data_IF_708921033922
#
_entry.id   IF_708921033922
#
_cell.length_a   1.000
_cell.length_b   1.000
_cell.length_c   1.000
_cell.angle_alpha   90.00
_cell.angle_beta   90.00
_cell.angle_gamma   90.00
#
_symmetry.space_group_name_H-M   'P 1'
#
loop_
_entity.id
_entity.type
_entity.pdbx_description
1 polymer ?
#
# COMPACT_ATOMS: atom_id res chain seq x y z
N UNK A 1 16.42 7.70 -13.40
CA UNK A 1 16.50 6.41 -13.92
C UNK A 1 15.08 6.28 -15.24
N UNK A 2 15.52 6.31 -16.64
CA UNK A 2 14.43 5.50 -17.41
C UNK A 2 13.62 4.46 -17.21
N UNK A 3 12.65 4.52 -17.44
CA UNK A 3 11.66 3.19 -16.82
C UNK A 3 12.73 1.95 -18.13
N UNK A 4 12.61 2.20 -19.32
CA UNK A 4 13.94 1.06 -19.87
C UNK A 4 14.94 0.42 -19.27
N UNK A 5 15.69 1.15 -18.71
CA UNK A 5 17.02 1.43 -17.75
C UNK A 5 16.51 0.79 -16.84
N UNK A 6 15.44 1.10 -16.08
CA UNK A 6 14.97 0.29 -14.94
C UNK A 6 14.72 -1.51 -15.54
N UNK A 7 13.85 -1.42 -16.44
CA UNK A 7 13.44 -2.93 -17.04
C UNK A 7 14.57 -3.19 -17.56
N UNK A 8 15.88 -3.05 -17.98
CA UNK A 8 16.54 -3.58 -18.45
C UNK A 8 17.83 -4.14 -16.83
N UNK A 9 17.90 -3.43 -16.02
CA UNK A 9 18.80 -3.89 -14.77
C UNK A 9 17.77 -4.47 -13.96
N UNK A 10 16.64 -4.90 -13.60
CA UNK A 10 15.56 -5.78 -12.87
C UNK A 10 15.05 -7.21 -13.78
N UNK A 11 15.72 -6.94 -15.05
CA UNK A 11 15.77 -8.42 -16.09
C UNK A 11 17.36 -9.36 -15.51
N UNK A 12 17.95 -8.27 -15.35
CA UNK A 12 19.61 -8.63 -14.86
C UNK A 12 19.90 -8.94 -13.64
N UNK A 13 18.45 -9.00 -12.11
CA UNK A 13 18.55 -8.91 -11.05
C UNK A 13 19.90 -7.88 -10.56
N UNK A 14 20.00 -6.75 -10.98
CA UNK A 14 20.75 -6.13 -10.84
C UNK A 14 20.06 -4.26 -9.85
N UNK A 15 18.89 -4.00 -10.26
CA UNK A 15 18.09 -3.35 -9.66
C UNK A 15 18.13 -3.48 -7.86
N UNK A 16 19.16 -2.28 -7.66
CA UNK A 16 18.85 -2.32 -6.11
C UNK A 16 18.50 -0.84 -5.79
N UNK A 17 17.81 -1.25 -4.07
CA UNK A 17 17.26 -0.18 -3.31
C UNK A 17 18.66 1.05 -3.48
N UNK A 18 17.78 1.87 -2.58
CA UNK A 18 18.62 2.57 -1.97
C UNK A 18 18.92 3.04 -1.21
N UNK A 19 20.00 3.66 -0.34
CA UNK A 19 20.51 3.72 0.62
C UNK A 19 18.92 5.01 1.05
N UNK A 20 19.00 4.55 2.58
CA UNK A 20 17.88 5.13 3.19
C UNK A 20 17.89 6.94 3.52
N UNK A 21 17.45 7.79 3.41
CA UNK A 21 17.03 9.00 3.79
C UNK A 21 16.62 9.47 4.97
N UNK A 22 17.30 9.04 6.14
CA UNK A 22 17.01 9.74 7.50
C UNK A 22 17.04 8.27 8.27
N UNK A 23 16.45 8.48 9.61
CA UNK A 23 16.77 7.25 10.71
C UNK A 23 15.33 6.43 10.29
N UNK A 24 15.23 5.77 10.61
CA UNK A 24 13.80 4.77 10.20
C UNK A 24 13.48 4.22 11.59
N UNK A 25 12.33 4.38 12.27
CA UNK A 25 11.90 4.33 13.10
C UNK A 25 11.25 2.46 13.80
N UNK A 26 11.15 2.17 14.75
CA UNK A 26 11.48 0.43 14.63
C UNK A 26 9.70 0.37 14.39
N UNK A 27 9.15 1.25 15.27
CA UNK A 27 7.80 0.85 15.29
C UNK A 27 6.92 3.19 14.87
N UNK A 28 5.61 3.00 14.05
CA UNK A 28 5.11 3.89 13.58
C UNK A 28 3.51 3.56 14.13
N UNK A 29 3.57 4.38 15.41
CA UNK A 29 1.94 4.58 16.27
C UNK A 29 1.39 5.21 14.90
N UNK A 30 -0.05 4.73 14.30
CA UNK A 30 -0.90 5.53 13.57
C UNK A 30 -1.83 6.11 14.46
N UNK A 31 -2.10 7.43 14.50
CA UNK A 31 -3.47 7.84 15.09
C UNK A 31 -4.72 7.45 14.56
N UNK A 32 -5.69 7.25 15.46
CA UNK A 32 -7.35 7.23 15.00
C UNK A 32 -7.19 7.27 13.72
N UNK A 33 -7.84 6.78 13.01
CA UNK A 33 -8.33 7.03 11.16
C UNK A 33 -9.65 8.28 10.96
N UNK A 34 -9.74 9.19 10.55
CA UNK A 34 -10.78 9.59 10.04
C UNK A 34 -11.76 9.00 8.86
N UNK A 35 -12.90 8.37 9.72
CA UNK A 35 -13.71 8.22 8.96
C UNK A 35 -15.11 8.06 8.60
N UNK A 36 -15.15 9.70 8.47
CA UNK A 36 -16.58 10.70 8.14
C UNK A 36 -16.05 10.50 6.83
N UNK A 37 -14.86 10.66 6.69
CA UNK A 37 -14.89 11.27 4.78
C UNK A 37 -15.09 12.35 4.56
N UNK A 38 -14.58 12.94 3.14
CA UNK A 38 -14.52 14.25 2.70
C UNK A 38 -15.87 14.56 1.88
N UNK A 39 -15.99 13.51 1.02
CA UNK A 39 -16.78 13.38 -0.40
C UNK A 39 -18.13 12.22 0.02
N UNK A 40 -19.25 12.35 -0.97
CA UNK A 40 -20.05 11.32 -1.12
C UNK A 40 -19.54 10.63 -2.23
N UNK A 41 -19.69 9.13 -1.90
CA UNK A 41 -19.15 8.38 -2.52
C UNK A 41 -19.26 8.65 -4.56
N UNK A 42 -20.30 8.84 -5.15
CA UNK A 42 -20.44 8.74 -6.44
C UNK A 42 -19.68 9.97 -6.62
N UNK A 43 -19.43 11.08 -5.86
CA UNK A 43 -18.48 12.03 -6.61
C UNK A 43 -17.05 11.77 -6.13
N UNK A 44 -16.91 10.75 -5.55
CA UNK A 44 -15.64 10.27 -5.36
C UNK A 44 -14.93 9.34 -6.42
N UNK A 45 -16.13 8.72 -7.04
CA UNK A 45 -16.13 7.66 -8.28
C UNK A 45 -16.03 8.48 -9.65
N UNK A 46 -16.79 9.90 -9.74
CA UNK A 46 -16.21 10.43 -10.80
C UNK A 46 -15.08 11.28 -10.85
N UNK A 47 -14.39 11.36 -9.96
CA UNK A 47 -13.18 12.26 -9.40
C UNK A 47 -11.86 11.51 -9.70
N UNK A 48 -12.42 9.98 -9.50
CA UNK A 48 -10.90 8.99 -9.39
C UNK A 48 -10.65 8.76 -11.08
N UNK A 49 -9.11 9.20 -10.85
CA UNK A 49 -8.18 9.22 -11.97
C UNK A 49 -6.76 8.45 -11.64
N UNK A 50 -6.05 7.76 -12.62
CA UNK A 50 -5.06 7.90 -12.65
C UNK A 50 -4.03 8.89 -12.93
N UNK A 51 -2.47 9.40 -11.65
CA UNK A 51 -1.87 10.17 -11.60
C UNK A 51 -0.75 9.94 -11.47
N UNK A 52 0.06 10.56 -12.34
CA UNK A 52 1.82 10.14 -11.73
C UNK A 52 2.59 11.25 -11.68
N UNK A 53 2.16 11.67 -11.72
CA UNK A 53 2.70 13.30 -11.24
C UNK A 53 3.23 13.82 -9.84
N UNK A 54 3.87 13.20 -8.49
CA UNK A 54 3.71 13.68 -7.06
C UNK A 54 4.39 14.43 -6.73
N UNK A 55 3.90 14.87 -5.72
CA UNK A 55 4.26 16.14 -5.16
C UNK A 55 5.55 15.38 -4.24
N UNK A 56 6.76 15.72 -3.64
CA UNK A 56 7.89 15.43 -2.75
C UNK A 56 7.63 15.79 -1.78
N UNK A 57 6.36 15.73 -1.07
CA UNK A 57 6.53 15.87 0.32
C UNK A 57 5.71 14.62 0.93
N UNK A 58 6.09 13.98 1.96
CA UNK A 58 5.47 13.48 2.96
C UNK A 58 4.10 13.63 3.41
N UNK A 59 3.12 12.15 3.17
CA UNK A 59 2.43 12.56 3.62
C UNK A 59 1.98 13.04 5.30
N UNK A 60 0.89 13.26 5.69
CA UNK A 60 0.73 14.01 7.28
C UNK A 60 0.81 12.87 7.53
N UNK A 61 0.60 12.37 9.24
CA UNK A 61 0.69 10.93 9.93
C UNK A 61 -0.91 10.62 9.72
N UNK A 62 -1.82 11.64 10.01
CA UNK A 62 -3.45 11.44 9.79
C UNK A 62 -3.70 11.07 8.90
N UNK A 63 -3.68 11.49 7.57
CA UNK A 63 -3.92 11.52 6.11
C UNK A 63 -3.23 10.19 5.74
N UNK A 64 -1.86 9.85 6.50
CA UNK A 64 -1.40 8.17 6.18
C UNK A 64 -2.36 7.08 7.04
N UNK A 65 -2.57 7.42 8.14
CA UNK A 65 -3.27 6.66 8.77
C UNK A 65 -4.78 6.41 8.28
N UNK A 66 -5.90 6.97 7.60
CA UNK A 66 -7.19 7.27 7.01
C UNK A 66 -6.26 6.22 6.25
N UNK A 67 -5.58 6.00 4.91
CA UNK A 67 -5.38 6.11 3.83
C UNK A 67 -4.92 4.27 4.26
N UNK A 68 -4.44 4.19 4.98
CA UNK A 68 -3.98 2.46 5.51
C UNK A 68 -5.41 1.75 6.18
N UNK A 69 -5.84 3.13 6.96
CA UNK A 69 -7.43 1.86 7.28
C UNK A 69 -8.46 1.67 5.90
N UNK A 70 -8.35 3.03 5.09
CA UNK A 70 -8.99 2.52 4.53
C UNK A 70 -8.81 1.41 3.16
N UNK A 71 -7.53 1.24 2.76
CA UNK A 71 -6.50 0.22 2.08
C UNK A 71 -7.39 -1.11 2.82
N UNK A 72 -7.03 -1.50 4.50
CA UNK A 72 -6.77 -3.34 4.99
C UNK A 72 -6.83 -2.88 5.98
N UNK A 73 -7.85 -1.56 6.39
CA UNK A 73 -7.72 -1.76 8.17
C UNK A 73 -9.32 -2.29 8.45
N UNK A 74 -8.79 -2.27 9.95
CA UNK A 74 -10.44 -3.48 10.90
C UNK A 74 -11.10 -2.37 10.74
N UNK A 75 -12.38 -2.81 10.27
CA UNK A 75 -13.78 -2.03 10.77
C UNK A 75 -14.55 -2.70 11.41
N UNK A 76 -14.49 -4.22 11.78
CA UNK A 76 -15.13 -4.87 12.79
C UNK A 76 -14.59 -5.28 13.97
N UNK A 77 -15.28 -5.70 15.12
CA UNK A 77 -14.89 -6.51 16.04
C UNK A 77 -14.47 -7.42 16.12
N UNK A 78 -14.86 -8.68 14.86
CA UNK A 78 -14.63 -9.87 14.70
C UNK A 78 -13.26 -9.92 13.93
N UNK A 79 -12.85 -8.84 13.91
CA UNK A 79 -11.67 -8.72 12.64
C UNK A 79 -11.46 -8.80 11.37
N UNK A 80 -13.31 -8.07 11.02
CA UNK A 80 -13.18 -8.03 9.74
C UNK A 80 -12.16 -6.79 9.03
N UNK A 81 -12.23 -7.22 7.44
CA UNK A 81 -11.44 -5.84 6.92
C UNK A 81 -11.85 -4.78 6.70
N UNK A 82 -11.44 -3.80 5.54
CA UNK A 82 -12.53 -2.73 4.83
C UNK A 82 -12.50 -3.12 3.24
N UNK A 83 -11.53 -4.14 2.86
CA UNK A 83 -11.79 -4.98 1.68
C UNK A 83 -11.77 -6.45 2.10
N UNK A 84 -12.95 -7.14 1.09
CA UNK A 84 -13.09 -8.21 1.19
C UNK A 84 -11.78 -9.21 0.97
N UNK A 85 -11.74 -10.55 1.47
CA UNK A 85 -11.25 -11.85 1.12
C UNK A 85 -11.73 -12.90 1.04
N UNK A 86 -11.61 -14.16 0.15
CA UNK A 86 -11.90 -14.91 -0.15
C UNK A 86 -11.92 -15.79 1.43
N UNK A 87 -13.07 -16.44 1.91
CA UNK A 87 -13.28 -17.06 3.25
C UNK A 87 -12.85 -16.47 4.21
N UNK A 88 -12.50 -14.77 4.11
CA UNK A 88 -11.99 -13.82 4.79
C UNK A 88 -10.75 -14.43 5.59
N UNK A 89 -9.74 -15.04 4.33
CA UNK A 89 -8.57 -15.57 4.74
C UNK A 89 -7.48 -14.36 5.05
N UNK A 90 -7.58 -13.13 4.46
CA UNK A 90 -6.70 -11.97 4.88
C UNK A 90 -5.31 -12.13 4.36
N UNK A 91 -5.00 -12.83 3.39
CA UNK A 91 -4.24 -13.15 2.67
C UNK A 91 -2.84 -12.18 2.13
N UNK A 92 -3.13 -10.98 1.94
CA UNK A 92 -2.63 -9.47 1.87
C UNK A 92 -2.58 -8.83 3.01
N UNK A 93 -0.62 -9.43 2.85
CA UNK A 93 0.02 -8.00 3.82
C UNK A 93 0.41 -6.65 3.05
N UNK A 94 0.27 -5.62 3.63
CA UNK A 94 0.11 -4.01 2.94
C UNK A 94 1.74 -3.97 3.55
N UNK A 95 2.53 -4.08 2.81
CA UNK A 95 3.84 -2.71 2.93
C UNK A 95 3.73 -1.24 2.63
N UNK A 96 4.53 -0.62 3.42
CA UNK A 96 4.69 1.27 2.79
C UNK A 96 6.21 0.79 2.89
N UNK A 97 6.35 1.09 1.58
CA UNK A 97 8.12 1.76 1.13
C UNK A 97 7.74 3.11 1.22
N UNK A 98 9.08 3.78 2.42
CA UNK A 98 9.52 5.14 2.11
C UNK A 98 10.51 5.52 1.87
N UNK A 99 10.73 6.69 2.08
CA UNK A 99 12.70 7.28 1.71
C UNK A 99 13.28 6.57 2.51
N UNK A 100 12.40 6.82 3.84
CA UNK A 100 13.57 6.32 5.06
C UNK A 100 13.37 4.61 5.58
N UNK A 101 12.58 3.61 4.88
CA UNK A 101 12.98 2.46 5.15
C UNK A 101 11.32 1.91 4.79
N UNK A 102 10.89 0.53 4.66
CA UNK A 102 9.79 -0.40 3.99
C UNK A 102 9.44 -0.87 5.85
N UNK A 103 8.07 -0.83 5.57
CA UNK A 103 7.45 -0.92 7.02
C UNK A 103 6.12 -2.17 6.67
N UNK A 104 5.82 -3.00 7.30
CA UNK A 104 4.39 -4.19 6.91
C UNK A 104 2.99 -2.99 8.45
N UNK A 105 1.92 -2.96 7.19
CA UNK A 105 1.32 -1.99 8.06
C UNK A 105 0.19 -3.74 8.66
N UNK A 106 0.79 -3.73 10.27
CA UNK A 106 -0.64 -4.17 11.21
C UNK A 106 -2.17 -3.81 11.54
N UNK A 107 -2.45 -4.01 10.88
CA UNK A 107 -4.18 -2.93 11.18
C UNK A 107 -4.25 -3.93 12.73
N UNK A 108 -4.30 -4.75 13.17
CA UNK A 108 -4.85 -5.50 14.31
C UNK A 108 -4.17 -3.81 15.71
N UNK A 109 -3.11 -3.34 15.34
CA UNK A 109 -2.68 -2.58 16.37
C UNK A 109 -2.46 -1.02 15.48
N UNK A 110 -2.79 -1.04 14.64
CA UNK A 110 -3.10 0.14 13.70
C UNK A 110 -1.72 1.26 13.65
N UNK A 111 -0.17 0.11 13.14
CA UNK A 111 0.85 0.82 13.39
C UNK A 111 1.52 -0.08 12.47
N UNK A 112 2.51 0.42 11.54
CA UNK A 112 3.41 0.33 11.07
C UNK A 112 4.98 -0.37 11.81
N UNK A 113 5.54 -1.10 11.04
CA UNK A 113 6.35 -2.20 11.83
C UNK A 113 7.63 -1.99 10.44
N UNK A 114 9.05 -1.69 11.47
CA UNK A 114 9.77 -1.69 9.92
C UNK A 114 10.03 -2.92 10.02
N UNK A 115 10.57 -3.17 8.44
CA UNK A 115 10.91 -4.31 7.91
C UNK A 115 11.76 -4.19 7.08
N UNK A 116 12.13 -3.20 6.51
CA UNK A 116 13.87 -2.70 5.86
C UNK A 116 14.13 -1.16 6.40
N UNK A 117 15.57 -1.14 6.51
CA UNK A 117 15.89 0.46 6.80
C UNK A 117 16.64 1.15 5.58
N UNK A 118 15.98 0.89 4.05
CA UNK A 118 16.28 1.08 3.17
C UNK A 118 14.95 1.96 2.12
N UNK A 119 15.28 2.32 1.34
CA UNK A 119 14.65 3.33 0.58
C UNK A 119 14.33 1.99 -0.66
N UNK A 120 13.37 1.25 -0.47
CA UNK A 120 12.83 0.17 -1.70
C UNK A 120 11.76 0.79 -2.87
N UNK A 121 11.52 1.86 -2.60
CA UNK A 121 10.41 2.67 -4.35
C UNK A 121 11.03 2.34 -5.18
N UNK A 122 12.63 2.65 -5.68
CA UNK A 122 13.35 2.04 -6.96
C UNK A 122 12.68 0.50 -7.33
N UNK A 123 12.24 -0.32 -6.36
CA UNK A 123 12.46 -1.62 -6.82
C UNK A 123 11.01 -2.30 -7.02
N UNK A 124 9.57 -1.51 -6.13
CA UNK A 124 8.77 -1.69 -5.94
C UNK A 124 7.64 -1.90 -7.47
N UNK A 125 8.42 -1.22 -8.62
CA UNK A 125 7.87 -1.00 -9.82
C UNK A 125 8.99 -0.55 -10.62
N UNK A 126 8.78 -0.93 -11.93
CA UNK A 126 9.37 -0.46 -13.34
C UNK A 126 9.09 0.74 -14.15
N UNK A 127 8.73 1.32 -13.86
CA UNK A 127 8.40 2.92 -14.24
C UNK A 127 8.72 4.10 -13.25
N UNK A 128 9.25 5.22 -13.73
CA UNK A 128 10.29 5.80 -13.18
C UNK A 128 9.69 7.05 -12.22
N UNK A 129 8.92 7.52 -12.39
CA UNK A 129 7.51 8.08 -11.45
C UNK A 129 7.67 7.24 -10.16
N UNK A 130 7.76 6.06 -9.90
CA UNK A 130 8.12 5.26 -9.09
C UNK A 130 8.65 6.00 -8.06
N UNK A 131 9.78 6.10 -8.31
CA UNK A 131 11.27 6.35 -7.64
C UNK A 131 11.07 8.02 -6.63
N UNK A 132 10.16 8.70 -7.14
CA UNK A 132 9.76 10.49 -7.13
C UNK A 132 8.23 10.25 -5.97
N UNK A 133 7.74 9.05 -5.92
CA UNK A 133 6.53 8.67 -4.89
C UNK A 133 6.48 9.56 -3.51
N UNK A 134 6.27 9.77 -3.00
CA UNK A 134 6.13 10.07 -1.49
C UNK A 134 6.36 8.76 -0.44
N UNK A 135 5.68 7.83 -0.93
CA UNK A 135 5.13 6.18 -0.65
C UNK A 135 4.92 5.64 -1.86
N UNK A 136 5.22 3.73 -1.48
CA UNK A 136 4.63 2.99 -2.24
C UNK A 136 3.42 2.27 -1.51
N UNK A 137 2.95 1.71 -2.07
CA UNK A 137 2.05 0.76 -1.11
C UNK A 137 2.45 -0.89 -2.00
N UNK A 138 2.72 -1.97 -1.44
CA UNK A 138 3.00 -3.22 -1.85
C UNK A 138 2.23 -4.35 -0.93
N UNK A 139 1.51 -5.19 -2.43
CA UNK A 139 0.68 -6.40 -1.78
C UNK A 139 1.05 -7.46 -2.21
N UNK A 140 1.80 -8.03 -0.62
CA UNK A 140 2.34 -9.23 -0.68
C UNK A 140 1.55 -10.44 -0.04
N UNK A 141 1.14 -11.17 -0.67
CA UNK A 141 0.27 -12.89 -0.89
C UNK A 141 1.15 -13.54 -0.03
N UNK A 142 0.25 -13.68 1.32
CA UNK A 142 1.18 -14.65 2.35
C UNK A 142 -0.29 -16.43 2.00
N UNK A 143 0.38 -16.82 1.59
CA UNK A 143 -0.14 -18.37 1.04
C UNK A 143 -0.66 -18.86 2.29
N UNK A 144 0.44 -18.80 3.76
CA UNK A 144 0.41 -19.70 4.33
C UNK A 144 -1.58 -19.27 5.18
N UNK A 145 -1.99 -18.35 4.59
CA UNK A 145 -3.50 -18.09 5.28
C UNK A 145 -4.31 -18.46 4.26
N UNK A 146 -3.80 -19.09 3.29
CA UNK A 146 -4.86 -19.89 2.06
C UNK A 146 -5.31 -21.40 1.98
N UNK A 147 -4.64 -21.79 3.49
CA UNK A 147 -4.79 -23.27 3.43
C UNK A 147 -5.73 -24.03 3.20
N UNK A 148 -7.23 -23.33 3.16
CA UNK A 148 -8.49 -23.97 2.74
C UNK A 148 -9.11 -23.44 1.20
N UNK A 149 -8.54 -23.33 0.62
CA UNK A 149 -8.34 -22.61 -1.03
C UNK A 149 -7.44 -23.42 -1.71
N UNK A 150 -8.24 -24.21 -2.74
CA UNK A 150 -7.54 -24.96 -3.71
C UNK A 150 -6.58 -24.16 -4.25
N UNK A 151 -5.22 -25.17 -4.26
CA UNK A 151 -4.14 -23.95 -4.83
C UNK A 151 -4.44 -23.70 -6.47
N UNK A 152 -4.67 -24.08 -7.40
CA UNK A 152 -5.15 -23.51 -8.57
C UNK A 152 -5.87 -22.01 -8.45
N UNK A 153 -6.29 -21.86 -7.12
CA UNK A 153 -7.51 -20.53 -6.94
C UNK A 153 -6.69 -20.08 -6.32
N UNK A 154 -5.66 -20.02 -5.62
CA UNK A 154 -5.01 -18.97 -5.15
C UNK A 154 -4.83 -17.69 -5.54
N UNK A 155 -4.36 -17.60 -6.67
CA UNK A 155 -3.76 -16.60 -7.42
C UNK A 155 -4.38 -15.58 -8.00
N UNK A 156 -5.77 -16.00 -8.28
CA UNK A 156 -7.41 -15.45 -8.47
C UNK A 156 -7.69 -15.13 -7.60
N UNK A 157 -7.56 -15.43 -6.55
CA UNK A 157 -8.56 -15.10 -5.45
C UNK A 157 -7.54 -13.87 -4.41
N UNK A 158 -5.72 -14.05 -4.75
CA UNK A 158 -5.39 -12.80 -4.08
C UNK A 158 -5.38 -11.49 -4.64
N UNK A 159 -5.72 -12.36 -5.96
CA UNK A 159 -5.46 -10.75 -7.51
C UNK A 159 -6.95 -10.18 -7.01
N UNK A 160 -7.94 -10.61 -6.87
CA UNK A 160 -9.17 -10.17 -6.08
C UNK A 160 -9.08 -9.20 -5.22
N UNK A 161 -8.57 -9.87 -3.98
CA UNK A 161 -8.02 -8.92 -2.51
C UNK A 161 -7.65 -7.75 -2.75
N UNK A 162 -6.39 -7.99 -3.73
CA UNK A 162 -5.25 -7.04 -4.16
C UNK A 162 -6.05 -5.64 -4.37
N UNK A 163 -6.82 -6.30 -5.46
CA UNK A 163 -7.53 -5.42 -6.13
C UNK A 163 -8.34 -4.63 -5.33
N UNK A 164 -9.38 -5.40 -4.37
CA UNK A 164 -10.38 -4.51 -3.72
C UNK A 164 -9.69 -3.53 -2.56
N UNK A 165 -8.29 -3.73 -2.68
CA UNK A 165 -7.68 -2.75 -1.13
C UNK A 165 -7.05 -2.02 -2.44
N UNK A 166 -6.32 -2.27 -3.55
CA UNK A 166 -6.19 -1.02 -4.58
C UNK A 166 -7.39 0.01 -4.79
N UNK A 167 -8.56 -0.54 -4.75
CA UNK A 167 -9.74 0.19 -5.36
C UNK A 167 -9.76 1.15 -4.10
N UNK A 168 -10.04 0.68 -2.73
CA UNK A 168 -10.36 1.36 -1.66
C UNK A 168 -8.99 2.46 -1.42
N UNK A 169 -7.94 2.40 -1.98
CA UNK A 169 -6.53 3.18 -1.99
C UNK A 169 -6.97 4.76 -3.04
N UNK A 170 -7.30 3.83 -3.98
CA UNK A 170 -7.72 4.93 -5.63
C UNK A 170 -9.43 5.69 -4.83
N UNK A 171 -10.14 5.19 -4.22
CA UNK A 171 -11.53 6.03 -3.81
C UNK A 171 -10.73 7.10 -2.53
N UNK A 172 -10.24 6.68 -1.31
CA UNK A 172 -9.49 7.21 -0.54
C UNK A 172 -8.82 8.56 -0.89
N UNK A 173 -8.07 8.49 -1.70
CA UNK A 173 -7.00 9.44 -2.41
C UNK A 173 -7.83 10.40 -3.11
N UNK A 174 -9.10 9.68 -3.88
CA UNK A 174 -9.64 10.95 -4.67
C UNK A 174 -10.23 11.65 -3.63
N UNK A 175 -10.58 11.51 -2.70
CA UNK A 175 -12.08 11.77 -1.41
C UNK A 175 -10.83 12.62 -0.79
N UNK A 176 -9.67 12.64 -0.61
CA UNK A 176 -8.08 13.70 0.19
C UNK A 176 -7.74 14.15 -0.50
N UNK A 177 -8.43 14.56 -2.07
CA UNK A 177 -7.30 15.12 -3.17
C UNK A 177 -6.23 14.92 -3.00
N UNK A 178 -5.60 13.47 -2.96
CA UNK A 178 -4.59 12.70 -3.66
C UNK A 178 -4.20 12.04 -4.51
N UNK A 179 -3.18 11.79 -4.54
CA UNK A 179 -2.73 11.44 -6.33
C UNK A 179 -2.26 9.68 -6.23
N UNK A 180 -2.87 9.18 -7.04
CA UNK A 180 -2.72 7.34 -7.25
C UNK A 180 -2.19 7.11 -8.62
#
# INVERSE_FOLDING_TARGET
>A
MSTLTKLALGAMGQLRPRPAKGDARAVIKLPAPDTRGALPLMQVLARRRSTREFARKPLPLPVLSSLLWAAFGMNRRDGGRTAPSAINAQEIDVYVAFPDGAYLYDARTHALQLVASSDLRRITGYQDFVDDAPLDLVYVVNHSRMKLIPVASRESYAAAAAGAIAQNVYLYAASAGLVT
#
